data_IF_881209032637
#
_entry.id   IF_881209032637
#
_cell.length_a   1.000
_cell.length_b   1.000
_cell.length_c   1.000
_cell.angle_alpha   90.00
_cell.angle_beta   90.00
_cell.angle_gamma   90.00
#
_symmetry.space_group_name_H-M   'P 1'
#
loop_
_entity.id
_entity.type
_entity.pdbx_description
1 polymer ?
#
# COMPACT_ATOMS: atom_id res chain seq x y z
N UNK A 1 10.37 -34.31 13.55
CA UNK A 1 11.46 -33.45 12.87
C UNK A 1 11.51 -32.47 13.91
N UNK A 2 12.98 -32.16 14.35
CA UNK A 2 13.19 -31.92 15.88
C UNK A 2 13.85 -30.06 15.00
N UNK A 3 13.69 -29.31 13.97
CA UNK A 3 13.32 -28.18 13.75
C UNK A 3 13.16 -27.47 12.64
N UNK A 4 12.32 -26.42 13.05
CA UNK A 4 12.03 -25.50 10.82
C UNK A 4 12.03 -24.45 11.31
N UNK A 5 12.52 -23.95 10.59
CA UNK A 5 12.44 -22.02 10.69
C UNK A 5 12.18 -21.54 9.33
N UNK A 6 11.42 -20.50 9.17
CA UNK A 6 11.01 -19.76 7.73
C UNK A 6 11.93 -18.57 7.74
N UNK A 7 12.72 -18.53 6.60
CA UNK A 7 13.83 -17.48 6.13
C UNK A 7 13.22 -16.14 4.98
N UNK A 8 11.82 -16.17 4.61
CA UNK A 8 11.37 -15.77 4.56
C UNK A 8 9.55 -16.04 4.02
N UNK A 9 9.06 -14.48 3.78
CA UNK A 9 7.56 -14.69 3.74
C UNK A 9 7.32 -13.16 3.32
N UNK A 10 7.18 -13.62 1.69
CA UNK A 10 6.98 -12.32 0.47
C UNK A 10 8.24 -11.96 0.17
N UNK A 11 7.96 -10.51 0.69
CA UNK A 11 9.30 -9.75 0.59
C UNK A 11 9.89 -9.76 1.53
N UNK A 12 10.37 -10.09 2.74
CA UNK A 12 10.50 -10.07 3.82
C UNK A 12 11.34 -11.19 3.99
N UNK A 13 12.70 -10.34 4.52
CA UNK A 13 13.64 -12.06 5.10
C UNK A 13 14.13 -11.86 6.18
N UNK A 14 14.07 -13.21 6.37
CA UNK A 14 14.67 -13.43 8.11
C UNK A 14 16.00 -12.46 8.94
N UNK A 15 16.62 -11.87 7.79
CA UNK A 15 17.70 -10.94 8.18
C UNK A 15 17.24 -9.52 8.61
N UNK A 16 16.39 -8.45 7.91
CA UNK A 16 15.33 -7.73 8.33
C UNK A 16 14.44 -7.80 8.87
N UNK A 17 14.69 -9.42 10.28
CA UNK A 17 13.48 -9.17 10.85
C UNK A 17 14.43 -8.47 12.43
N UNK A 18 12.95 -8.30 13.11
CA UNK A 18 13.26 -8.17 14.40
C UNK A 18 12.77 -8.91 15.51
N UNK A 19 13.74 -9.07 16.30
CA UNK A 19 13.64 -9.97 17.76
C UNK A 19 12.45 -9.44 18.52
N UNK A 20 11.90 -9.94 19.55
CA UNK A 20 10.82 -8.87 20.70
C UNK A 20 11.92 -8.39 21.39
N UNK A 21 13.06 -8.63 22.04
CA UNK A 21 13.86 -7.80 22.44
C UNK A 21 14.42 -6.40 22.12
N UNK A 22 14.70 -6.78 20.32
CA UNK A 22 14.97 -5.77 19.57
C UNK A 22 14.20 -4.26 19.71
N UNK A 23 12.70 -5.28 19.39
CA UNK A 23 11.47 -4.28 19.52
C UNK A 23 11.83 -3.28 21.31
N UNK A 24 11.49 -3.86 21.88
CA UNK A 24 11.32 -3.60 23.36
C UNK A 24 12.34 -2.15 23.13
N UNK A 25 13.71 -2.79 22.79
CA UNK A 25 14.67 -1.31 23.40
C UNK A 25 14.41 -0.34 21.90
N UNK A 26 14.03 -0.68 20.90
CA UNK A 26 13.90 0.75 20.22
C UNK A 26 12.28 1.15 20.66
N UNK A 27 11.63 0.74 21.79
CA UNK A 27 10.32 1.37 21.92
C UNK A 27 10.77 2.35 22.97
N UNK A 28 11.71 1.88 23.82
CA UNK A 28 11.99 2.71 25.14
C UNK A 28 13.27 3.67 24.91
N UNK A 29 13.31 3.80 23.56
CA UNK A 29 14.18 4.64 22.69
C UNK A 29 13.26 5.62 22.07
N UNK A 30 12.20 5.40 22.17
CA UNK A 30 10.57 6.08 21.53
C UNK A 30 11.58 6.05 19.71
N UNK A 31 11.90 4.83 19.28
CA UNK A 31 11.95 4.35 17.83
C UNK A 31 10.67 3.91 17.45
N UNK A 32 10.67 4.03 16.24
CA UNK A 32 9.03 2.64 15.90
C UNK A 32 9.43 2.27 14.13
N UNK A 33 10.73 2.27 14.13
CA UNK A 33 11.56 1.98 12.73
C UNK A 33 11.47 0.85 12.16
N UNK A 34 10.92 -0.23 13.79
CA UNK A 34 10.50 -1.66 13.20
C UNK A 34 9.35 -1.86 12.09
N UNK A 35 8.55 -0.60 12.51
CA UNK A 35 6.66 -0.46 11.78
C UNK A 35 7.49 -0.09 9.78
N UNK A 36 7.25 -1.53 9.08
CA UNK A 36 7.20 -1.71 8.03
C UNK A 36 5.69 -0.59 7.21
N UNK A 37 6.19 0.31 6.47
CA UNK A 37 4.77 0.88 5.93
C UNK A 37 3.69 0.23 4.94
N UNK A 38 2.74 0.40 5.18
CA UNK A 38 1.71 -0.96 4.37
C UNK A 38 1.64 -0.53 2.86
N UNK A 39 1.91 0.33 2.21
CA UNK A 39 2.02 0.15 1.02
C UNK A 39 3.70 -0.28 0.42
N UNK A 40 4.53 -0.20 1.11
CA UNK A 40 5.80 -1.08 0.80
C UNK A 40 5.85 -2.90 0.47
N UNK A 41 4.35 -2.95 1.33
CA UNK A 41 3.94 -4.85 1.25
C UNK A 41 3.20 -4.86 -0.05
N UNK A 42 2.65 -4.32 -0.45
CA UNK A 42 1.96 -4.64 -1.97
C UNK A 42 2.75 -4.50 -3.43
N UNK A 43 3.03 -5.57 -4.04
CA UNK A 43 3.35 -5.64 -4.50
C UNK A 43 2.42 -5.34 -6.15
N UNK A 44 1.88 -4.46 -6.14
CA UNK A 44 0.85 -3.54 -6.89
C UNK A 44 1.18 -2.20 -7.58
N UNK A 45 0.73 -2.40 -8.69
CA UNK A 45 1.03 -0.93 -9.24
C UNK A 45 0.39 0.16 -8.69
N UNK A 46 1.40 1.44 -8.76
CA UNK A 46 0.87 2.72 -8.04
C UNK A 46 -0.18 4.00 -9.10
N UNK A 47 -1.19 4.34 -8.38
CA UNK A 47 -1.67 5.55 -9.57
C UNK A 47 -2.16 6.71 -8.51
N UNK A 48 -1.37 7.86 -8.57
CA UNK A 48 -1.44 9.09 -8.22
C UNK A 48 -2.41 9.46 -8.69
N UNK A 49 -3.61 9.96 -7.86
CA UNK A 49 -4.66 10.75 -7.99
C UNK A 49 -4.57 12.98 -7.41
N UNK A 50 -5.12 13.78 -8.34
CA UNK A 50 -5.01 15.02 -7.96
C UNK A 50 -5.75 14.96 -6.55
N UNK A 51 -5.62 15.71 -5.63
CA UNK A 51 -6.33 15.79 -4.26
C UNK A 51 -7.79 16.27 -4.14
N UNK A 52 -7.87 16.32 -5.63
CA UNK A 52 -9.62 16.47 -5.11
C UNK A 52 -10.33 15.34 -5.36
N UNK A 53 -9.34 14.68 -6.73
CA UNK A 53 -9.72 13.41 -7.09
C UNK A 53 -9.66 12.30 -6.12
N UNK A 54 -8.73 12.51 -5.08
CA UNK A 54 -8.53 11.30 -3.86
C UNK A 54 -9.59 11.74 -2.91
N UNK A 55 -9.78 12.84 -2.55
CA UNK A 55 -11.46 13.07 -1.69
C UNK A 55 -12.59 12.13 -2.32
N UNK A 56 -12.72 12.87 -3.15
CA UNK A 56 -14.33 11.73 -3.85
C UNK A 56 -14.21 10.67 -3.73
N UNK A 57 -12.49 9.97 -4.01
CA UNK A 57 -11.91 8.41 -4.15
C UNK A 57 -12.50 8.17 -2.72
N UNK A 58 -11.63 8.95 -1.32
CA UNK A 58 -11.94 8.28 -0.27
C UNK A 58 -13.55 8.00 -0.12
N UNK A 59 -14.47 8.76 -0.70
CA UNK A 59 -16.01 8.87 -0.44
C UNK A 59 -16.25 7.87 -1.47
N UNK A 60 -15.91 6.79 -2.01
CA UNK A 60 -16.91 5.62 -2.76
C UNK A 60 -16.84 6.35 -3.74
N UNK A 61 -16.40 7.51 -4.87
CA UNK A 61 -17.13 8.18 -5.97
C UNK A 61 -15.39 7.44 -6.86
N UNK A 62 -15.70 6.39 -7.99
CA UNK A 62 -15.34 6.18 -9.41
C UNK A 62 -14.45 7.47 -9.73
N UNK A 63 -13.27 6.90 -10.47
CA UNK A 63 -12.56 7.46 -11.22
C UNK A 63 -11.87 7.26 -12.55
N UNK A 64 -12.55 8.10 -13.98
CA UNK A 64 -12.51 7.52 -15.39
C UNK A 64 -10.43 7.94 -15.78
N UNK A 65 -10.53 6.97 -16.83
CA UNK A 65 -9.13 7.49 -17.14
C UNK A 65 -9.05 8.73 -17.53
N UNK A 66 -10.13 9.49 -17.83
CA UNK A 66 -9.81 10.58 -18.43
C UNK A 66 -9.97 11.87 -17.24
N UNK A 67 -10.08 11.21 -16.23
CA UNK A 67 -9.66 12.61 -14.97
C UNK A 67 -8.85 11.88 -14.09
N UNK A 68 -7.44 11.10 -14.51
CA UNK A 68 -6.19 10.77 -14.21
C UNK A 68 -5.19 11.64 -14.77
N UNK A 69 -5.44 12.61 -15.27
CA UNK A 69 -4.43 13.60 -15.78
C UNK A 69 -2.95 13.17 -16.29
N UNK A 70 -2.73 11.97 -17.49
CA UNK A 70 -1.91 11.04 -18.35
C UNK A 70 -1.88 10.05 -17.92
N UNK A 71 -2.38 9.85 -16.45
CA UNK A 71 -1.73 8.07 -15.42
C UNK A 71 -2.73 7.03 -16.56
N UNK A 72 -1.94 6.41 -16.83
CA UNK A 72 -2.20 5.02 -17.81
C UNK A 72 -2.70 4.19 -16.82
N UNK A 73 -4.18 4.34 -16.63
CA UNK A 73 -4.49 2.49 -15.59
C UNK A 73 -4.40 1.51 -16.49
N UNK A 74 -3.96 0.14 -15.36
CA UNK A 74 -4.15 -1.14 -16.15
C UNK A 74 -5.66 -1.61 -16.75
N UNK A 75 -5.74 -2.57 -17.48
CA UNK A 75 -6.60 -2.91 -18.07
C UNK A 75 -7.77 -3.66 -17.34
N UNK A 76 -7.00 -4.47 -16.13
CA UNK A 76 -7.89 -4.72 -14.79
C UNK A 76 -7.00 -4.87 -13.77
N UNK A 77 -7.19 -5.44 -12.77
CA UNK A 77 -6.27 -5.94 -11.50
C UNK A 77 -6.57 -4.52 -10.40
N UNK A 78 -5.87 -5.42 -9.79
CA UNK A 78 -5.52 -4.25 -8.37
C UNK A 78 -4.45 -2.98 -8.57
N UNK A 79 -4.73 -1.90 -8.03
CA UNK A 79 -3.37 -1.11 -7.82
C UNK A 79 -3.65 0.04 -6.88
N UNK A 80 -2.41 0.32 -6.15
CA UNK A 80 -2.34 1.47 -4.61
C UNK A 80 -2.54 2.81 -5.45
N UNK A 81 -3.41 3.37 -4.32
CA UNK A 81 -4.01 4.89 -5.09
C UNK A 81 -3.36 5.86 -4.07
N UNK A 82 -2.70 6.75 -4.57
CA UNK A 82 -1.74 7.82 -3.63
C UNK A 82 -2.35 8.58 -4.36
N UNK A 83 -2.16 9.59 -3.02
CA UNK A 83 -2.52 11.44 -3.56
C UNK A 83 -0.97 12.03 -2.83
N UNK A 84 -0.56 13.08 -3.19
CA UNK A 84 0.82 14.01 -2.47
C UNK A 84 1.53 12.88 -1.67
N UNK A 85 2.03 11.81 -2.27
CA UNK A 85 2.83 11.17 -1.43
C UNK A 85 2.12 10.17 -0.76
N UNK A 86 1.21 10.60 -0.06
CA UNK A 86 0.41 9.20 0.76
C UNK A 86 -0.52 8.36 -0.08
N UNK A 87 -0.04 7.29 0.79
CA UNK A 87 -0.76 6.00 0.00
C UNK A 87 -2.63 6.07 1.02
N UNK A 88 -3.49 6.35 0.10
CA UNK A 88 -4.80 6.37 0.65
C UNK A 88 -5.37 4.88 0.63
N UNK A 89 -4.98 3.62 -0.33
CA UNK A 89 -5.47 2.60 -0.27
C UNK A 89 -5.49 1.99 -1.49
N UNK A 90 -6.44 1.13 -1.46
CA UNK A 90 -6.21 -0.35 -2.73
C UNK A 90 -7.93 0.53 -3.76
N UNK A 91 -7.17 0.43 -5.40
CA UNK A 91 -8.22 0.41 -6.42
C UNK A 91 -8.22 -0.68 -7.47
N UNK A 92 -9.91 -0.97 -7.68
CA UNK A 92 -9.25 -2.02 -8.79
C UNK A 92 -10.21 -1.10 -9.89
N UNK A 93 -9.45 -1.61 -11.14
CA UNK A 93 -9.54 -1.22 -12.28
C UNK A 93 -10.30 -2.30 -13.41
N UNK A 94 -11.56 -1.81 -13.50
CA UNK A 94 -12.44 -2.19 -14.60
C UNK A 94 -13.01 -1.17 -15.68
N UNK A 95 -13.29 -1.74 -16.67
CA UNK A 95 -12.96 -0.75 -17.58
C UNK A 95 -12.58 0.08 -17.97
N UNK A 96 -11.02 0.56 -17.65
CA UNK A 96 -10.58 1.91 -17.57
C UNK A 96 -11.35 2.90 -16.57
N UNK A 97 -11.64 2.23 -15.31
CA UNK A 97 -12.01 3.07 -14.65
C UNK A 97 -11.52 2.68 -13.23
N UNK A 98 -11.08 3.43 -12.34
CA UNK A 98 -10.20 3.04 -11.43
C UNK A 98 -11.52 3.16 -10.41
N UNK A 99 -12.02 2.09 -9.29
CA UNK A 99 -12.87 2.13 -7.96
C UNK A 99 -12.07 1.87 -7.17
N UNK A 100 -12.81 2.66 -6.00
CA UNK A 100 -12.27 2.58 -4.19
C UNK A 100 -12.88 1.14 -3.89
N UNK A 101 -11.64 0.06 -3.43
CA UNK A 101 -11.66 -1.27 -3.31
C UNK A 101 -11.87 -0.92 -1.52
N UNK A 102 -10.56 -0.40 -0.63
CA UNK A 102 -10.39 -0.77 0.44
C UNK A 102 -9.60 1.14 0.35
N UNK A 103 -10.48 1.88 1.41
CA UNK A 103 -9.66 3.52 1.39
C UNK A 103 -9.39 3.25 2.73
N UNK A 104 -8.48 4.34 3.19
CA UNK A 104 -7.92 4.75 4.52
C UNK A 104 -8.68 6.08 4.22
N UNK A 105 -9.42 6.54 5.80
CA UNK A 105 -9.49 8.06 6.06
C UNK A 105 -8.98 8.90 6.81
#
# INVERSE_FOLDING_TARGET
MSKLVRLRSGPFRLEESWTLDQINEALEQGRDDFLIPLNRILDLPEVVLTPQRAEAFRHGLPTSQRGLGGVKLPESGQVQVFTDHEFIGIGKCIDQSLYPYKVFQ
#
